data_IF_917935250345
#
_entry.id   IF_917935250345
#
_cell.length_a   1.000
_cell.length_b   1.000
_cell.length_c   1.000
_cell.angle_alpha   90.00
_cell.angle_beta   90.00
_cell.angle_gamma   90.00
#
_symmetry.space_group_name_H-M   'P 1'
#
loop_
_entity.id
_entity.type
_entity.pdbx_description
1 polymer ?
#
# COMPACT_ATOMS: atom_id res chain seq x y z
N UNK A 1 16.81 12.66 -7.97
CA UNK A 1 15.72 13.71 -7.34
C UNK A 1 15.00 12.42 -6.53
N UNK A 2 14.99 12.15 -5.65
CA UNK A 2 13.66 11.65 -4.36
C UNK A 2 12.92 12.63 -4.54
N UNK A 3 11.77 12.00 -4.77
CA UNK A 3 10.65 13.41 -4.78
C UNK A 3 10.18 13.09 -3.42
N UNK A 4 10.51 13.56 -2.84
CA UNK A 4 9.74 13.66 -0.99
C UNK A 4 8.31 14.02 -0.91
N UNK A 5 7.19 13.19 -0.75
CA UNK A 5 5.46 13.93 -0.55
C UNK A 5 5.31 14.26 0.27
N UNK A 6 5.98 14.50 1.14
CA UNK A 6 5.74 15.11 2.84
C UNK A 6 6.47 14.40 4.13
N UNK A 7 6.21 14.77 5.16
CA UNK A 7 6.29 14.01 6.50
C UNK A 7 5.36 13.18 7.36
N UNK A 8 5.31 12.39 7.82
CA UNK A 8 4.63 11.53 8.34
C UNK A 8 4.83 11.42 10.12
N UNK A 9 4.54 11.27 10.60
CA UNK A 9 5.03 11.01 12.01
C UNK A 9 4.47 9.17 12.22
N UNK A 10 5.57 8.76 12.28
CA UNK A 10 5.35 6.98 11.94
C UNK A 10 6.50 6.72 13.77
N UNK A 11 5.87 5.70 14.77
CA UNK A 11 6.41 5.10 15.42
C UNK A 11 8.17 5.07 15.29
N UNK A 12 8.61 6.18 16.15
CA UNK A 12 9.93 5.28 16.01
C UNK A 12 10.61 4.02 16.61
N UNK A 13 11.32 3.56 15.81
CA UNK A 13 11.95 1.78 15.32
C UNK A 13 13.05 2.02 16.75
N UNK A 14 13.67 3.14 17.03
CA UNK A 14 14.55 2.93 18.22
C UNK A 14 13.86 2.94 19.32
N UNK A 15 12.23 3.30 19.90
CA UNK A 15 11.69 3.10 21.36
C UNK A 15 11.43 1.69 21.25
N UNK A 16 11.65 1.11 22.13
CA UNK A 16 10.93 -0.37 22.63
C UNK A 16 9.68 -0.08 23.30
N UNK A 17 8.73 -0.85 23.15
CA UNK A 17 7.25 -0.36 23.79
C UNK A 17 7.25 -0.09 25.67
N UNK A 18 8.11 -0.85 26.12
CA UNK A 18 8.48 -0.39 27.38
C UNK A 18 8.47 1.10 27.47
N UNK A 19 9.62 1.91 26.76
CA UNK A 19 10.12 3.23 26.86
C UNK A 19 9.22 4.00 26.18
N UNK A 20 8.22 3.74 24.75
CA UNK A 20 6.85 4.10 24.83
C UNK A 20 5.61 4.13 25.54
N UNK A 21 5.86 3.66 26.73
CA UNK A 21 4.87 3.48 27.46
C UNK A 21 4.71 4.40 28.69
N UNK A 22 5.99 4.46 29.06
CA UNK A 22 7.01 5.21 29.99
C UNK A 22 6.93 6.34 29.70
N UNK A 23 7.14 6.95 28.52
CA UNK A 23 6.88 8.08 27.77
C UNK A 23 5.74 8.48 27.61
N UNK A 24 4.86 7.80 27.66
CA UNK A 24 3.23 8.12 27.58
C UNK A 24 2.95 8.53 28.85
N UNK A 25 2.98 7.53 30.01
CA UNK A 25 2.70 7.97 31.47
C UNK A 25 3.59 9.35 31.64
N UNK A 26 4.68 9.89 31.19
CA UNK A 26 5.07 11.31 31.46
C UNK A 26 4.62 12.06 30.68
N UNK A 27 4.12 12.04 29.35
CA UNK A 27 3.56 13.18 28.60
C UNK A 27 2.20 12.53 28.19
N UNK A 28 1.14 12.29 28.89
CA UNK A 28 -0.11 11.74 28.47
C UNK A 28 -0.72 12.77 27.72
N UNK A 29 -0.92 14.07 27.70
CA UNK A 29 -1.45 14.89 26.84
C UNK A 29 -1.21 15.06 25.27
N UNK A 30 -0.03 14.14 25.36
CA UNK A 30 0.73 14.31 23.53
C UNK A 30 0.53 13.06 22.96
N UNK A 31 -0.02 13.56 21.67
CA UNK A 31 -1.08 12.43 20.96
C UNK A 31 0.40 11.50 20.37
N UNK A 32 1.66 12.38 20.02
CA UNK A 32 2.11 11.78 18.96
C UNK A 32 3.66 11.52 19.77
N UNK A 33 3.21 11.35 21.13
CA UNK A 33 4.61 10.51 21.86
C UNK A 33 4.91 9.23 21.65
N UNK A 34 6.40 8.94 21.51
CA UNK A 34 7.24 8.05 20.84
C UNK A 34 7.19 7.74 19.11
N UNK A 35 6.50 9.15 18.59
CA UNK A 35 6.57 9.01 16.97
C UNK A 35 7.58 10.15 16.22
N UNK A 36 8.31 9.63 15.45
CA UNK A 36 9.47 10.35 14.50
C UNK A 36 9.05 10.96 12.86
N UNK A 37 9.22 12.18 12.72
CA UNK A 37 8.73 12.39 11.41
C UNK A 37 9.91 11.99 10.33
N UNK A 38 9.06 10.48 9.55
CA UNK A 38 9.52 10.32 8.69
C UNK A 38 9.24 10.78 7.47
N UNK A 39 10.37 11.17 6.19
CA UNK A 39 10.36 11.53 4.82
C UNK A 39 9.87 10.26 4.43
N UNK A 40 8.26 10.60 3.16
CA UNK A 40 7.53 9.82 2.83
C UNK A 40 8.14 9.97 1.22
N UNK A 41 9.62 8.84 0.75
CA UNK A 41 9.35 8.76 -0.65
C UNK A 41 8.61 8.58 -1.00
N UNK A 42 8.19 8.82 -2.61
CA UNK A 42 6.98 8.60 -3.62
C UNK A 42 7.35 7.03 -3.78
N UNK A 43 8.73 6.69 -4.01
CA UNK A 43 8.90 5.45 -4.17
C UNK A 43 8.68 4.54 -3.38
N UNK A 44 8.90 4.70 -1.82
CA UNK A 44 8.81 4.09 -0.90
C UNK A 44 7.15 3.93 -0.64
N UNK A 45 6.40 5.03 -1.27
CA UNK A 45 4.89 5.15 -0.86
C UNK A 45 4.02 4.25 -2.04
N UNK A 46 4.56 4.09 -3.38
CA UNK A 46 3.66 3.64 -4.72
C UNK A 46 4.56 3.03 -5.43
N UNK A 47 5.58 2.49 -4.54
CA UNK A 47 7.01 1.43 -5.83
C UNK A 47 6.92 1.92 -7.23
N UNK A 48 7.02 0.94 -8.02
CA UNK A 48 7.42 1.65 -9.53
C UNK A 48 6.73 2.31 -10.07
N UNK A 49 5.34 2.43 -9.97
CA UNK A 49 4.35 3.38 -10.15
C UNK A 49 4.53 4.87 -9.51
N UNK A 50 5.90 5.50 -9.52
CA UNK A 50 6.01 6.81 -9.19
C UNK A 50 6.48 7.40 -10.52
N UNK A 51 7.09 6.39 -11.51
CA UNK A 51 7.58 6.37 -12.67
C UNK A 51 6.68 6.31 -13.80
N UNK A 52 5.73 6.04 -13.53
CA UNK A 52 4.14 6.14 -14.35
C UNK A 52 3.30 7.55 -14.78
N UNK A 53 3.89 8.58 -13.79
CA UNK A 53 3.32 10.04 -13.26
C UNK A 53 1.92 9.74 -14.12
N UNK A 54 1.18 9.56 -12.64
CA UNK A 54 -0.18 9.36 -12.60
C UNK A 54 -0.90 10.85 -12.03
N UNK A 55 -2.09 10.80 -12.04
CA UNK A 55 -3.04 11.87 -11.44
C UNK A 55 -3.05 11.45 -9.95
N UNK A 56 -4.13 11.93 -9.04
CA UNK A 56 -3.83 12.19 -7.77
C UNK A 56 -4.53 11.07 -7.21
N UNK A 57 -5.52 10.67 -7.81
CA UNK A 57 -6.61 9.74 -7.64
C UNK A 57 -5.85 8.19 -8.11
N UNK A 58 -5.19 8.61 -9.07
CA UNK A 58 -4.83 6.71 -9.35
C UNK A 58 -3.07 6.77 -8.42
N UNK A 59 -2.72 7.56 -7.94
CA UNK A 59 -1.72 7.92 -6.58
C UNK A 59 -2.41 7.42 -5.29
N UNK A 60 -3.42 7.60 -5.17
CA UNK A 60 -4.19 7.27 -3.76
C UNK A 60 -4.30 6.14 -4.14
N UNK A 61 -5.23 5.23 -5.32
CA UNK A 61 -5.03 3.81 -5.45
C UNK A 61 -4.04 3.14 -5.77
N UNK A 62 -2.64 4.03 -6.11
CA UNK A 62 -1.71 2.70 -5.93
C UNK A 62 -0.91 2.65 -4.76
N UNK A 63 -1.51 3.68 -3.60
CA UNK A 63 -0.85 3.99 -2.31
C UNK A 63 -1.78 2.83 -1.40
N UNK A 64 -3.43 2.91 -1.68
CA UNK A 64 -4.31 1.69 -0.66
C UNK A 64 -3.75 0.23 -1.36
N UNK A 65 -3.71 0.08 -2.92
CA UNK A 65 -3.20 -1.15 -3.24
C UNK A 65 -2.14 -1.51 -2.31
N UNK A 66 -1.29 -1.15 -2.57
CA UNK A 66 0.14 -1.45 -1.64
C UNK A 66 0.35 -1.66 -0.27
N UNK A 67 -0.99 -1.13 0.50
CA UNK A 67 -0.97 -0.94 1.64
C UNK A 67 -1.75 -1.92 2.01
N UNK A 68 -2.54 -2.90 1.04
CA UNK A 68 -3.51 -3.48 1.12
C UNK A 68 -2.90 -4.88 1.10
N UNK A 69 -1.62 -5.19 -0.01
CA UNK A 69 -0.86 -6.18 -0.60
C UNK A 69 -0.23 -6.36 1.11
N UNK A 70 0.69 -5.29 2.14
CA UNK A 70 1.19 -5.76 2.89
C UNK A 70 0.74 -5.92 4.34
N UNK A 71 -0.66 -5.29 4.45
CA UNK A 71 -2.07 -6.19 5.64
C UNK A 71 -2.54 -7.16 5.27
N UNK A 72 -2.73 -7.68 4.06
CA UNK A 72 -2.83 -9.22 3.78
C UNK A 72 -2.24 -10.40 3.53
N UNK A 73 -0.83 -10.04 3.75
CA UNK A 73 0.43 -10.88 3.80
C UNK A 73 0.26 -10.86 5.41
N UNK A 74 0.34 -12.51 5.74
CA UNK A 74 0.51 -12.76 7.17
C UNK A 74 1.32 -12.89 8.17
N UNK A 75 1.98 -11.69 7.67
CA UNK A 75 2.80 -10.54 8.68
C UNK A 75 2.65 -9.13 9.17
N UNK A 76 1.30 -8.90 8.37
CA UNK A 76 1.28 -7.57 8.45
C UNK A 76 0.14 -7.23 9.91
N UNK A 77 -0.25 -8.82 11.00
CA UNK A 77 -0.34 -8.43 12.40
C UNK A 77 1.17 -8.02 13.13
N UNK A 78 0.94 -7.02 13.93
CA UNK A 78 1.95 -6.64 14.74
C UNK A 78 2.09 -8.20 15.36
N UNK A 79 3.52 -7.99 15.34
CA UNK A 79 4.68 -8.77 16.64
C UNK A 79 3.49 -8.71 17.95
N UNK A 80 2.74 -9.47 18.05
CA UNK A 80 2.23 -9.39 19.51
C UNK A 80 2.63 -10.53 20.52
N UNK A 81 3.44 -9.80 21.42
CA UNK A 81 3.79 -10.50 22.46
C UNK A 81 2.75 -11.69 23.25
N UNK A 82 3.08 -12.47 22.57
CA UNK A 82 2.45 -13.69 23.06
C UNK A 82 2.23 -14.25 24.99
N UNK A 83 3.66 -13.59 25.26
CA UNK A 83 3.82 -13.65 26.92
C UNK A 83 3.62 -12.64 27.68
N UNK A 84 2.79 -11.56 27.35
CA UNK A 84 2.68 -10.33 27.79
C UNK A 84 1.16 -11.11 28.80
N UNK A 85 1.26 -11.57 30.37
CA UNK A 85 0.48 -11.72 30.98
C UNK A 85 -0.50 -10.64 31.25
N UNK A 86 -1.56 -10.97 31.47
CA UNK A 86 -3.11 -9.73 31.15
C UNK A 86 -3.43 -9.23 32.85
N UNK A 87 -2.95 -8.25 32.94
CA UNK A 87 -3.43 -7.44 34.23
C UNK A 87 -4.66 -7.27 33.94
N UNK A 88 -5.61 -7.61 35.24
CA UNK A 88 -6.96 -7.62 35.71
C UNK A 88 -7.63 -8.54 34.52
N UNK A 89 -7.78 -9.92 35.05
CA UNK A 89 -8.89 -10.49 34.20
C UNK A 89 -9.36 -11.06 32.71
N UNK A 90 -8.65 -9.99 32.07
CA UNK A 90 -9.17 -10.40 30.69
C UNK A 90 -8.41 -11.34 30.18
N UNK A 91 -8.81 -11.92 29.43
CA UNK A 91 -7.82 -13.23 29.04
C UNK A 91 -8.00 -13.00 27.83
N UNK A 92 -6.12 -12.93 27.47
CA UNK A 92 -5.96 -12.72 25.80
C UNK A 92 -6.53 -13.33 24.75
N UNK A 93 -7.53 -12.67 23.93
CA UNK A 93 -8.15 -12.81 22.93
C UNK A 93 -7.42 -13.34 21.71
N UNK A 94 -6.37 -14.37 21.50
CA UNK A 94 -5.91 -15.20 20.39
C UNK A 94 -6.72 -14.57 19.22
N UNK A 95 -7.93 -14.63 18.86
CA UNK A 95 -8.59 -14.48 17.75
C UNK A 95 -8.68 -12.98 17.39
N UNK A 96 -8.44 -12.22 18.44
CA UNK A 96 -8.16 -10.32 17.85
C UNK A 96 -6.65 -10.25 17.15
N UNK A 97 -5.74 -11.17 16.65
CA UNK A 97 -5.15 -10.92 15.88
C UNK A 97 -5.31 -11.33 14.33
N UNK A 98 -5.96 -13.05 14.50
CA UNK A 98 -6.81 -13.04 12.81
C UNK A 98 -7.64 -12.34 12.69
N UNK A 99 -8.91 -11.65 13.00
CA UNK A 99 -9.65 -10.19 13.54
C UNK A 99 -8.66 -9.30 12.52
N UNK A 100 -7.72 -8.64 13.20
CA UNK A 100 -7.12 -7.30 12.86
C UNK A 100 -6.42 -7.43 11.20
N UNK A 101 -6.12 -8.63 10.53
CA UNK A 101 -5.71 -9.08 9.31
C UNK A 101 -6.99 -9.62 8.72
N UNK A 102 -8.22 -10.14 8.96
CA UNK A 102 -9.16 -10.60 8.59
C UNK A 102 -9.73 -9.36 7.52
N UNK A 103 -10.34 -8.49 7.87
CA UNK A 103 -10.80 -7.68 6.88
C UNK A 103 -9.70 -7.06 5.41
N UNK A 104 -8.57 -7.10 5.66
CA UNK A 104 -7.34 -6.71 4.69
C UNK A 104 -7.28 -8.01 3.82
N UNK A 105 -7.72 -9.28 3.93
CA UNK A 105 -7.21 -10.40 3.36
C UNK A 105 -9.16 -10.11 2.82
N UNK A 106 -9.83 -9.74 3.22
CA UNK A 106 -11.47 -9.93 2.49
C UNK A 106 -11.30 -8.90 1.55
N UNK A 107 -10.87 -7.83 1.79
CA UNK A 107 -10.75 -6.19 0.95
C UNK A 107 -9.99 -6.61 -0.07
N UNK A 108 -8.69 -7.50 0.12
CA UNK A 108 -7.48 -8.10 -0.97
C UNK A 108 -7.88 -9.30 -1.94
N UNK A 109 -8.49 -9.88 -1.31
CA UNK A 109 -9.35 -10.89 -1.86
C UNK A 109 -10.41 -10.35 -3.41
N UNK A 110 -11.30 -9.33 -2.80
CA UNK A 110 -12.38 -8.63 -3.61
C UNK A 110 -11.93 -7.57 -4.44
N UNK A 111 -10.47 -7.06 -4.15
CA UNK A 111 -9.95 -6.36 -5.16
C UNK A 111 -9.00 -7.12 -6.21
N UNK A 112 -8.59 -8.05 -5.79
CA UNK A 112 -8.15 -9.26 -6.61
C UNK A 112 -9.08 -10.05 -7.87
N UNK A 113 -10.44 -10.54 -7.42
CA UNK A 113 -11.32 -10.50 -8.22
C UNK A 113 -11.94 -9.45 -9.23
N UNK A 114 -12.02 -8.05 -8.34
CA UNK A 114 -12.53 -7.41 -9.37
C UNK A 114 -11.33 -6.46 -10.61
N UNK A 115 -9.80 -6.79 -10.09
CA UNK A 115 -9.32 -6.32 -11.41
C UNK A 115 -8.94 -7.49 -12.38
N UNK A 116 -9.04 -8.77 -11.80
CA UNK A 116 -8.89 -10.03 -12.35
C UNK A 116 -7.98 -10.11 -12.46
N UNK A 117 -6.67 -11.86 -12.58
CA UNK A 117 -5.55 -12.26 -12.76
C UNK A 117 -4.57 -11.51 -13.15
N UNK A 118 -4.71 -11.23 -14.83
CA UNK A 118 -3.79 -10.72 -15.23
C UNK A 118 -3.41 -8.89 -14.95
N UNK A 119 -4.38 -7.93 -14.63
CA UNK A 119 -4.58 -7.04 -14.38
C UNK A 119 -3.68 -6.50 -13.05
N UNK A 120 -4.12 -7.60 -12.27
CA UNK A 120 -3.60 -7.50 -10.74
C UNK A 120 -2.29 -7.83 -10.66
N UNK A 121 -1.46 -8.82 -11.48
CA UNK A 121 -0.36 -9.60 -11.36
C UNK A 121 0.09 -8.31 -12.16
N UNK A 122 0.09 -7.70 -12.66
CA UNK A 122 0.74 -6.50 -13.97
C UNK A 122 1.00 -5.31 -12.87
N UNK A 123 -0.54 -4.76 -11.93
CA UNK A 123 -0.23 -4.08 -11.42
C UNK A 123 0.79 -4.21 -10.31
N UNK A 124 0.34 -5.67 -9.57
CA UNK A 124 1.73 -5.85 -8.52
C UNK A 124 2.95 -5.80 -9.37
N UNK A 125 3.05 -6.31 -10.28
CA UNK A 125 4.74 -6.22 -10.61
C UNK A 125 5.56 -4.45 -10.81
N UNK A 126 4.13 -3.84 -10.85
CA UNK A 126 4.81 -2.39 -10.94
C UNK A 126 4.78 -1.79 -9.65
N UNK A 127 3.78 -1.84 -8.77
CA UNK A 127 3.59 -1.35 -7.50
C UNK A 127 4.48 -2.44 -6.36
N UNK A 128 4.05 -3.46 -6.05
CA UNK A 128 4.95 -4.14 -5.22
C UNK A 128 6.46 -4.58 -5.76
N UNK A 129 6.41 -5.21 -7.08
CA UNK A 129 7.68 -5.64 -7.55
C UNK A 129 8.77 -4.27 -7.77
N UNK A 130 8.01 -2.80 -7.32
CA UNK A 130 9.54 -1.62 -7.86
C UNK A 130 9.36 -1.52 -9.40
N UNK A 131 9.18 -2.26 -10.45
CA UNK A 131 9.38 -1.84 -11.74
C UNK A 131 8.64 -0.77 -12.35
N UNK A 132 9.89 -0.35 -13.00
CA UNK A 132 9.29 1.22 -14.10
C UNK A 132 8.94 0.50 -15.07
N UNK A 133 8.17 1.66 -15.93
CA UNK A 133 7.76 1.26 -17.04
C UNK A 133 8.72 0.77 -18.28
N UNK A 134 10.20 0.78 -18.72
CA UNK A 134 10.70 0.21 -19.76
C UNK A 134 10.66 -1.81 -19.14
N UNK A 135 11.25 -1.99 -17.67
CA UNK A 135 11.07 -3.06 -16.84
C UNK A 135 9.45 -3.91 -17.28
N UNK A 136 8.27 -3.13 -17.55
CA UNK A 136 7.06 -3.43 -17.00
C UNK A 136 7.01 -3.81 -18.36
N UNK A 137 6.98 -2.92 -19.45
CA UNK A 137 7.11 -3.55 -21.01
C UNK A 137 8.35 -4.57 -21.39
N UNK A 138 9.02 -5.24 -21.14
CA UNK A 138 10.05 -5.96 -21.49
C UNK A 138 9.06 -7.26 -21.10
N UNK A 139 8.72 -7.26 -19.76
CA UNK A 139 7.99 -8.55 -18.94
C UNK A 139 6.88 -9.00 -19.71
N UNK A 140 6.11 -8.11 -20.46
CA UNK A 140 4.63 -8.28 -20.78
C UNK A 140 4.79 -8.45 -22.05
N UNK A 141 5.74 -8.25 -22.86
CA UNK A 141 5.86 -8.33 -24.44
C UNK A 141 7.46 -9.44 -24.48
N UNK A 142 8.11 -9.40 -23.76
CA UNK A 142 9.15 -10.56 -24.06
C UNK A 142 10.26 -9.77 -24.98
N UNK A 143 10.07 -8.09 -24.87
CA UNK A 143 10.93 -7.64 -25.98
C UNK A 143 12.04 -6.95 -25.32
N UNK A 144 13.43 -7.39 -25.58
CA UNK A 144 14.74 -7.01 -24.79
C UNK A 144 14.77 -5.20 -24.56
N UNK A 145 14.79 -4.92 -25.79
CA UNK A 145 14.91 -3.29 -26.06
C UNK A 145 13.33 -2.72 -26.36
N UNK A 146 12.46 -2.23 -26.13
CA UNK A 146 10.84 -1.85 -26.20
C UNK A 146 11.46 -0.40 -26.58
N UNK A 147 10.56 -0.07 -27.69
CA UNK A 147 10.65 1.59 -28.16
C UNK A 147 9.98 2.31 -26.84
N UNK A 148 10.17 3.31 -27.15
CA UNK A 148 9.09 4.47 -27.05
C UNK A 148 7.91 4.56 -26.76
N UNK A 149 7.16 3.97 -28.11
CA UNK A 149 5.87 4.12 -28.31
C UNK A 149 5.37 2.43 -27.57
N UNK A 150 5.95 1.57 -27.16
CA UNK A 150 5.66 0.91 -26.42
C UNK A 150 5.76 0.77 -24.77
N UNK A 151 6.50 1.85 -24.67
CA UNK A 151 6.78 2.17 -23.40
C UNK A 151 5.37 3.27 -23.25
N UNK A 152 5.58 4.19 -24.07
CA UNK A 152 4.08 4.75 -23.77
C UNK A 152 2.76 4.05 -23.40
N UNK A 153 2.62 3.29 -24.76
CA UNK A 153 1.24 2.66 -24.23
C UNK A 153 1.31 1.76 -22.53
N UNK A 154 2.36 0.76 -22.50
CA UNK A 154 2.53 0.09 -21.08
C UNK A 154 2.28 1.07 -20.05
N UNK A 155 2.82 2.78 -19.93
CA UNK A 155 2.14 3.71 -19.56
C UNK A 155 1.04 3.85 -19.24
N UNK A 156 0.16 4.15 -20.28
CA UNK A 156 -1.06 4.14 -20.17
C UNK A 156 -2.33 2.90 -19.86
N UNK A 157 -1.72 2.03 -20.14
CA UNK A 157 -2.58 0.48 -19.43
C UNK A 157 -2.04 0.51 -17.81
N UNK A 158 -1.16 0.83 -17.47
CA UNK A 158 -0.61 0.53 -16.01
C UNK A 158 -1.94 1.81 -15.10
N UNK A 159 -1.59 2.93 -15.69
CA UNK A 159 -2.20 3.90 -15.13
C UNK A 159 -4.14 3.65 -15.31
N UNK A 160 -4.42 3.00 -16.24
CA UNK A 160 -5.82 2.62 -16.38
C UNK A 160 -6.14 1.55 -15.81
N UNK A 161 -5.14 0.56 -15.33
CA UNK A 161 -5.32 -0.41 -14.02
C UNK A 161 -5.50 0.26 -12.61
N UNK A 162 -4.90 1.39 -12.70
CA UNK A 162 -4.74 2.70 -11.59
C UNK A 162 -6.50 3.08 -11.42
N UNK A 163 -6.70 3.71 -12.34
CA UNK A 163 -8.26 4.27 -12.49
C UNK A 163 -9.20 3.66 -12.27
N UNK A 164 -9.33 2.28 -12.96
CA UNK A 164 -10.27 0.82 -12.19
C UNK A 164 -10.47 1.11 -10.76
N UNK A 165 -9.18 0.79 -9.95
CA UNK A 165 -9.13 0.50 -8.31
C UNK A 165 -9.30 2.02 -8.26
N UNK A 166 -8.91 3.04 -8.46
CA UNK A 166 -9.84 4.69 -7.92
C UNK A 166 -11.22 4.57 -8.24
N UNK A 167 -11.87 4.13 -8.78
CA UNK A 167 -13.21 4.23 -9.43
C UNK A 167 -14.21 2.96 -8.13
N UNK A 168 -13.16 1.70 -8.08
CA UNK A 168 -13.70 0.97 -7.24
C UNK A 168 -14.13 1.59 -5.96
N UNK A 169 -12.68 1.97 -5.32
CA UNK A 169 -13.09 2.19 -4.29
C UNK A 169 -13.17 4.43 -4.15
N UNK A 170 -14.31 4.31 -4.96
CA UNK A 170 -15.10 5.97 -4.73
C UNK A 170 -13.85 7.22 -4.98
N UNK A 171 -12.54 7.03 -5.32
CA UNK A 171 -11.62 8.06 -4.99
C UNK A 171 -11.45 8.85 -6.73
N UNK A 172 -12.30 8.04 -7.31
CA UNK A 172 -12.42 8.84 -8.90
C UNK A 172 -13.87 8.80 -9.17
N UNK A 173 -14.77 10.02 -9.80
CA UNK A 173 -16.10 9.14 -10.57
C UNK A 173 -16.06 8.57 -11.49
N UNK A 174 -16.99 8.05 -12.33
CA UNK A 174 -16.78 6.81 -13.20
C UNK A 174 -16.38 7.45 -14.40
N UNK A 175 -15.49 7.51 -15.18
CA UNK A 175 -15.66 8.26 -16.84
C UNK A 175 -16.42 8.13 -17.43
N UNK A 176 -17.04 9.37 -18.06
CA UNK A 176 -18.26 9.12 -19.14
C UNK A 176 -18.25 7.89 -19.95
N UNK A 177 -17.17 7.54 -20.33
CA UNK A 177 -16.64 6.65 -21.54
C UNK A 177 -17.20 4.92 -21.13
N UNK A 178 -16.88 4.77 -19.64
CA UNK A 178 -17.80 3.53 -19.38
C UNK A 178 -19.33 3.10 -19.13
N UNK A 179 -20.01 4.10 -19.42
CA UNK A 179 -21.20 4.16 -19.11
C UNK A 179 -22.10 3.81 -20.21
N UNK A 180 -21.43 3.04 -21.82
CA UNK A 180 -21.69 2.78 -23.01
C UNK A 180 -21.18 1.88 -23.11
N UNK A 181 -21.25 0.52 -22.47
CA UNK A 181 -21.33 -1.04 -22.80
C UNK A 181 -22.07 -1.86 -22.26
#
# INVERSE_FOLDING_TARGET
MTETLGFRLVQDPAVSDAQFWHLRAQHPDNPDVGKVLAAVNLHTYIGGFAKFYGAEHQIMAAAKFRRLYDMAQVGGSKACDMEREPVDGGGFNPDAVFEIGADARREFVLMQQHLGRKMFQRFEFVVVGGKGPTAYVRWITGIAKPNAKLVSRGKVEVRRIANNLAEYWGMASKSPIDRVA
#
